data_IF_181727611799
#
_entry.id   IF_181727611799
#
_cell.length_a   1.000
_cell.length_b   1.000
_cell.length_c   1.000
_cell.angle_alpha   90.00
_cell.angle_beta   90.00
_cell.angle_gamma   90.00
#
_symmetry.space_group_name_H-M   'P 1'
#
loop_
_entity.id
_entity.type
_entity.pdbx_description
1 polymer ?
#
# COMPACT_ATOMS: atom_id res chain seq x y z
N UNK A 1 -4.78 42.92 -15.16
CA UNK A 1 -3.48 41.75 -15.59
C UNK A 1 -3.27 41.02 -14.56
N UNK A 2 -2.89 41.52 -13.19
CA UNK A 2 -2.13 41.62 -12.31
C UNK A 2 -3.10 40.30 -11.14
N UNK A 3 -4.36 40.87 -11.33
CA UNK A 3 -5.12 39.76 -10.88
C UNK A 3 -5.69 38.20 -11.30
N UNK A 4 -5.94 38.20 -12.46
CA UNK A 4 -5.85 37.28 -13.06
C UNK A 4 -4.85 36.09 -13.11
N UNK A 5 -3.32 36.35 -13.47
CA UNK A 5 -2.27 35.51 -13.18
C UNK A 5 -1.97 35.10 -11.63
N UNK A 6 -2.40 35.70 -10.62
CA UNK A 6 -2.70 35.32 -9.10
C UNK A 6 -3.41 34.23 -9.30
N UNK A 7 -4.66 34.17 -9.83
CA UNK A 7 -5.64 33.10 -9.81
C UNK A 7 -5.48 32.34 -10.68
N UNK A 8 -4.92 32.10 -11.27
CA UNK A 8 -4.00 30.88 -12.43
C UNK A 8 -2.78 30.29 -11.50
N UNK A 9 -1.79 31.06 -10.92
CA UNK A 9 -1.38 30.15 -9.69
C UNK A 9 -1.58 29.96 -8.44
N UNK A 10 -2.67 30.39 -8.11
CA UNK A 10 -3.58 29.75 -7.00
C UNK A 10 -4.01 28.54 -7.44
N UNK A 11 -4.85 28.31 -8.80
CA UNK A 11 -5.65 27.25 -9.11
C UNK A 11 -4.41 26.63 -9.27
N UNK A 12 -3.12 26.60 -9.77
CA UNK A 12 -1.62 25.48 -10.11
C UNK A 12 -1.45 25.24 -8.71
N UNK A 13 -1.49 25.97 -7.52
CA UNK A 13 -1.06 25.53 -6.50
C UNK A 13 -1.88 24.44 -5.46
N UNK A 14 -3.16 24.67 -5.90
CA UNK A 14 -4.35 23.44 -5.26
C UNK A 14 -4.43 22.53 -6.08
N UNK A 15 -4.17 22.05 -6.86
CA UNK A 15 -3.85 20.56 -7.93
C UNK A 15 -2.95 19.68 -7.57
N UNK A 16 -2.21 20.27 -6.49
CA UNK A 16 -0.84 19.33 -6.05
C UNK A 16 -1.63 19.01 -4.61
N UNK A 17 -2.47 19.05 -4.52
CA UNK A 17 -2.90 18.50 -2.82
C UNK A 17 -3.24 17.13 -2.52
N UNK A 18 -2.06 16.17 -2.40
CA UNK A 18 -2.41 15.23 -1.89
C UNK A 18 -3.20 14.60 -1.25
N UNK A 19 -4.32 14.43 -1.46
CA UNK A 19 -5.38 14.14 0.28
C UNK A 19 -5.09 13.01 1.06
N UNK A 20 -4.47 13.61 2.32
CA UNK A 20 -4.14 12.36 3.52
C UNK A 20 -5.72 12.23 3.37
N UNK A 21 -5.34 10.53 3.95
CA UNK A 21 -6.98 10.07 4.78
C UNK A 21 -6.54 9.39 5.70
N UNK A 22 -7.27 9.21 6.78
CA UNK A 22 -7.40 8.72 7.88
C UNK A 22 -8.03 7.84 8.22
N UNK A 23 -8.04 6.47 8.28
CA UNK A 23 -8.67 5.31 8.39
C UNK A 23 -8.30 4.74 9.89
N UNK A 24 -9.25 4.49 11.19
CA UNK A 24 -9.70 4.40 11.88
C UNK A 24 -10.03 2.58 12.03
N UNK A 25 -9.66 1.35 12.24
CA UNK A 25 -10.05 0.60 12.02
C UNK A 25 -9.51 -0.38 13.54
N UNK A 26 -10.83 -1.89 13.75
CA UNK A 26 -10.21 -2.79 14.37
C UNK A 26 -9.85 -3.57 13.63
N UNK A 27 -8.15 -4.13 13.98
CA UNK A 27 -7.48 -5.20 13.18
C UNK A 27 -8.06 -6.77 13.44
N UNK A 28 -8.52 -7.37 12.23
CA UNK A 28 -9.25 -8.28 12.52
C UNK A 28 -8.42 -9.74 12.48
N UNK A 29 -7.77 -10.02 11.26
CA UNK A 29 -7.65 -10.92 10.92
C UNK A 29 -6.79 -10.64 9.17
N UNK A 30 -5.89 -11.93 8.55
CA UNK A 30 -5.30 -11.46 7.28
C UNK A 30 -5.68 -12.67 6.44
N UNK A 31 -5.70 -12.99 5.57
CA UNK A 31 -6.00 -13.80 4.45
C UNK A 31 -5.02 -13.85 3.46
N UNK A 32 -4.35 -15.31 2.88
CA UNK A 32 -2.73 -14.96 1.58
C UNK A 32 -4.36 -15.35 0.56
N UNK A 33 -4.01 -14.60 -0.48
CA UNK A 33 -4.55 -15.02 -1.89
C UNK A 33 -3.43 -14.88 -2.88
N UNK A 34 -3.86 -15.28 -4.22
CA UNK A 34 -2.86 -15.51 -5.34
C UNK A 34 -3.31 -14.17 -5.80
N UNK A 35 -2.20 -13.50 -6.32
CA UNK A 35 -2.40 -12.66 -7.51
C UNK A 35 -2.55 -13.05 -8.90
N UNK A 36 -2.70 -12.17 -10.09
CA UNK A 36 -2.19 -12.58 -11.15
C UNK A 36 -0.89 -13.23 -11.41
N UNK A 37 0.14 -13.03 -11.10
CA UNK A 37 1.77 -12.89 -11.11
C UNK A 37 2.09 -13.71 -10.06
N UNK A 38 2.49 -14.58 -10.26
CA UNK A 38 3.06 -15.88 -9.74
C UNK A 38 4.36 -15.76 -8.27
N UNK A 39 4.85 -14.50 -9.09
CA UNK A 39 6.17 -13.49 -7.97
C UNK A 39 5.69 -13.14 -6.79
N UNK A 40 4.14 -12.81 -6.42
CA UNK A 40 3.55 -11.90 -5.69
C UNK A 40 2.31 -13.02 -4.96
N UNK A 41 2.20 -12.94 -3.63
CA UNK A 41 1.13 -12.87 -3.01
C UNK A 41 0.42 -11.73 -2.48
N UNK A 42 -0.90 -11.70 -2.38
CA UNK A 42 -1.73 -11.23 -2.09
C UNK A 42 -1.94 -11.09 -0.40
N UNK A 43 -1.83 -10.07 0.49
CA UNK A 43 -2.37 -10.45 2.01
C UNK A 43 -2.87 -9.14 2.31
N UNK A 44 -4.46 -9.41 2.28
CA UNK A 44 -5.68 -9.43 2.52
C UNK A 44 -5.68 -9.14 3.79
N UNK A 45 -5.48 -7.95 4.44
CA UNK A 45 -6.04 -7.43 5.99
C UNK A 45 -7.55 -7.26 5.99
N UNK A 46 -8.19 -7.78 6.95
CA UNK A 46 -9.59 -7.93 7.23
C UNK A 46 -9.69 -6.79 7.74
N UNK A 47 -10.37 -5.78 8.49
CA UNK A 47 -10.43 -4.29 9.02
C UNK A 47 -12.06 -3.95 9.39
N UNK A 48 -11.97 -3.70 10.59
CA UNK A 48 -13.85 -3.88 11.35
C UNK A 48 -13.62 -2.11 11.65
N UNK A 49 -14.89 -1.38 10.88
CA UNK A 49 -14.43 -0.03 10.92
C UNK A 49 -16.12 0.21 11.94
N UNK A 50 -16.60 -0.67 12.71
CA UNK A 50 -17.51 -0.75 13.65
C UNK A 50 -18.59 -0.85 13.35
N UNK A 51 -19.48 -0.36 12.21
CA UNK A 51 -20.44 -0.70 11.12
C UNK A 51 -20.62 -1.76 9.88
N UNK A 52 -19.21 -1.77 9.47
CA UNK A 52 -18.46 -1.97 8.32
C UNK A 52 -17.27 -3.24 8.27
N UNK A 53 -16.60 -3.51 7.54
CA UNK A 53 -15.61 -4.17 7.22
C UNK A 53 -14.90 -3.79 5.76
N UNK A 54 -13.33 -3.11 5.97
CA UNK A 54 -12.87 -2.76 5.34
C UNK A 54 -11.58 -4.01 4.64
N UNK A 55 -11.31 -4.20 3.62
CA UNK A 55 -10.44 -4.87 3.10
C UNK A 55 -9.27 -4.29 2.02
N UNK A 56 -7.70 -4.15 2.94
CA UNK A 56 -6.64 -3.73 2.73
C UNK A 56 -5.90 -5.03 2.03
N UNK A 57 -5.37 -4.45 1.04
CA UNK A 57 -4.46 -5.17 0.33
C UNK A 57 -2.92 -4.71 0.54
N UNK A 58 -1.55 -5.53 0.91
CA UNK A 58 -1.10 -5.77 0.91
C UNK A 58 0.09 -6.78 0.03
N UNK A 59 0.83 -6.22 -1.36
CA UNK A 59 1.21 -7.29 -2.17
C UNK A 59 2.94 -7.87 -1.92
N UNK A 60 2.82 -8.58 -1.33
CA UNK A 60 4.38 -9.18 -0.97
C UNK A 60 4.94 -10.44 -1.97
N UNK A 61 6.04 -10.11 -2.04
CA UNK A 61 7.54 -10.62 -2.58
C UNK A 61 7.30 -12.72 -2.32
N UNK A 62 6.50 -13.07 -3.11
CA UNK A 62 6.38 -14.48 -3.19
C UNK A 62 7.36 -15.69 -3.45
N UNK A 63 8.59 -16.19 -3.13
CA UNK A 63 9.03 -17.11 -3.62
C UNK A 63 8.40 -18.58 -3.92
N UNK A 64 8.23 -19.03 -5.21
CA UNK A 64 7.45 -20.19 -5.45
C UNK A 64 7.94 -21.76 -5.18
N UNK A 65 9.14 -21.50 -5.34
CA UNK A 65 10.26 -22.63 -5.46
C UNK A 65 10.28 -23.17 -3.60
N UNK A 66 10.23 -22.48 -2.68
CA UNK A 66 10.80 -22.45 -1.02
C UNK A 66 9.02 -22.35 -0.60
N UNK A 67 8.40 -21.67 -1.32
CA UNK A 67 6.99 -21.38 -0.59
C UNK A 67 6.91 -20.29 0.44
N UNK A 68 8.04 -19.14 0.20
CA UNK A 68 8.31 -18.41 1.53
C UNK A 68 8.07 -16.79 1.24
N UNK A 69 7.75 -16.40 2.04
CA UNK A 69 6.97 -14.82 2.27
C UNK A 69 8.05 -14.45 2.92
N UNK A 70 7.90 -12.68 2.52
CA UNK A 70 9.13 -11.61 2.83
C UNK A 70 7.78 -10.79 3.54
N UNK A 71 7.68 -10.86 4.62
CA UNK A 71 6.55 -10.27 5.31
C UNK A 71 7.38 -9.15 6.57
N UNK A 72 7.61 -7.92 5.79
CA UNK A 72 8.16 -6.78 6.95
C UNK A 72 7.06 -6.39 7.19
N UNK A 73 6.01 -6.61 7.27
CA UNK A 73 5.00 -5.73 7.87
C UNK A 73 4.55 -4.43 7.17
N UNK A 74 2.95 -3.87 7.46
CA UNK A 74 2.55 -2.64 7.04
C UNK A 74 3.57 -1.54 7.70
N UNK A 75 4.45 -0.46 6.70
CA UNK A 75 5.47 0.54 7.29
C UNK A 75 6.56 0.12 8.02
N UNK A 76 7.59 -0.56 7.95
CA UNK A 76 8.99 -0.76 8.86
C UNK A 76 8.34 -1.69 9.74
N UNK A 77 8.58 -2.60 9.72
CA UNK A 77 8.37 -3.67 10.72
C UNK A 77 7.17 -3.74 11.59
N UNK A 78 6.75 -3.43 11.14
CA UNK A 78 5.16 -3.35 12.05
C UNK A 78 4.20 -4.09 11.94
N UNK A 79 4.01 -5.13 13.03
CA UNK A 79 3.31 -6.06 12.71
C UNK A 79 1.77 -5.54 13.58
N UNK A 80 0.52 -5.94 13.05
CA UNK A 80 -0.56 -5.67 13.51
C UNK A 80 -0.96 -6.79 14.79
N UNK A 81 -1.08 -6.11 15.77
CA UNK A 81 -1.74 -7.42 16.31
C UNK A 81 -3.57 -7.55 16.54
N UNK A 82 -4.12 -8.48 16.75
CA UNK A 82 -5.10 -8.89 16.27
C UNK A 82 -6.41 -8.64 17.21
N UNK A 83 -7.30 -7.76 16.88
CA UNK A 83 -8.47 -6.94 17.91
C UNK A 83 -8.16 -5.82 18.51
N UNK A 84 -6.80 -5.11 18.18
CA UNK A 84 -6.39 -3.72 18.07
C UNK A 84 -7.11 -2.64 17.52
N UNK A 85 -7.50 -1.28 17.64
CA UNK A 85 -7.78 -0.55 17.07
C UNK A 85 -6.40 0.73 16.57
N UNK A 86 -6.32 0.48 15.36
CA UNK A 86 -5.37 1.32 14.55
C UNK A 86 -5.80 2.54 13.90
N UNK A 87 -5.26 3.55 13.77
CA UNK A 87 -5.19 4.50 12.63
C UNK A 87 -4.45 4.55 12.00
N UNK A 88 -4.43 4.68 10.17
CA UNK A 88 -3.86 4.95 9.46
C UNK A 88 -3.63 6.09 8.69
N UNK A 89 -2.69 6.97 8.60
CA UNK A 89 -2.64 7.67 7.69
C UNK A 89 -2.62 7.61 6.90
N UNK A 90 -3.36 7.56 5.53
CA UNK A 90 -2.91 6.84 4.33
C UNK A 90 -2.71 8.17 3.24
N UNK A 91 -1.67 8.18 2.10
CA UNK A 91 -1.60 9.41 0.84
C UNK A 91 -2.26 8.80 -0.34
N UNK A 92 -2.82 9.00 -1.17
CA UNK A 92 -2.77 8.54 -2.53
C UNK A 92 -1.96 8.29 -3.15
N UNK A 93 -1.36 7.30 -4.09
CA UNK A 93 -0.20 7.96 -4.52
C UNK A 93 -0.26 6.97 -6.14
N UNK A 94 0.27 7.68 -7.12
CA UNK A 94 -0.06 7.06 -8.64
C UNK A 94 0.97 5.72 -8.69
N UNK A 95 0.59 4.99 -9.29
CA UNK A 95 1.85 4.13 -9.36
C UNK A 95 2.99 4.43 -9.97
N UNK A 96 3.13 5.27 -11.07
CA UNK A 96 4.12 6.09 -11.75
C UNK A 96 5.53 6.88 -10.68
N UNK A 97 4.71 7.42 -9.60
CA UNK A 97 5.06 7.86 -8.06
C UNK A 97 6.42 7.08 -7.56
N UNK A 98 6.26 5.38 -7.99
CA UNK A 98 6.71 4.11 -7.03
C UNK A 98 8.14 4.24 -7.91
N UNK A 99 9.20 4.43 -7.23
CA UNK A 99 10.80 4.38 -8.31
C UNK A 99 10.96 2.89 -8.50
N UNK A 100 11.51 3.02 -9.49
CA UNK A 100 11.45 1.45 -10.28
C UNK A 100 12.41 0.95 -9.62
N UNK A 101 13.36 1.28 -9.12
CA UNK A 101 14.40 1.01 -8.37
C UNK A 101 13.73 -0.49 -7.39
N UNK A 102 12.75 0.10 -6.97
CA UNK A 102 12.07 -0.89 -6.04
C UNK A 102 11.48 -1.93 -6.50
N UNK A 103 11.57 -1.90 -8.01
CA UNK A 103 11.21 -3.67 -8.53
C UNK A 103 9.42 -3.54 -8.06
N UNK A 104 8.76 -2.95 -7.83
CA UNK A 104 7.62 -2.85 -6.78
C UNK A 104 6.55 -3.83 -7.99
N UNK A 105 5.25 -4.38 -6.79
CA UNK A 105 4.37 -4.92 -7.68
C UNK A 105 3.31 -4.43 -8.38
N UNK A 106 3.15 -3.24 -7.60
CA UNK A 106 2.27 -1.90 -8.71
C UNK A 106 3.03 -1.44 -9.76
N UNK A 107 4.18 -1.02 -9.71
CA UNK A 107 5.75 -0.80 -10.71
C UNK A 107 5.25 -1.66 -11.73
N UNK A 108 5.61 -2.62 -11.65
CA UNK A 108 6.00 -3.62 -12.79
C UNK A 108 4.92 -4.49 -13.59
N UNK A 109 3.59 -4.43 -12.38
CA UNK A 109 2.25 -5.79 -12.54
C UNK A 109 0.90 -4.84 -12.70
N UNK A 110 1.51 -3.51 -13.06
CA UNK A 110 0.00 -3.06 -13.02
C UNK A 110 0.04 -1.89 -14.07
N UNK A 111 -0.86 -0.96 -14.42
CA UNK A 111 -0.85 0.05 -15.42
C UNK A 111 -2.01 1.45 -14.66
N UNK A 112 -1.69 2.19 -14.58
CA UNK A 112 -2.76 3.20 -14.42
C UNK A 112 -3.90 3.42 -14.77
N UNK A 113 -4.65 3.65 -14.19
CA UNK A 113 -6.16 4.34 -14.97
C UNK A 113 -5.76 5.62 -15.31
N UNK A 114 -6.67 5.80 -16.49
CA UNK A 114 -6.42 6.95 -17.07
C UNK A 114 -7.06 8.25 -16.57
N UNK A 115 -7.90 7.82 -15.64
CA UNK A 115 -8.93 9.26 -15.02
C UNK A 115 -8.55 9.71 -13.62
N UNK A 116 -7.63 8.35 -12.91
CA UNK A 116 -6.90 8.34 -11.43
C UNK A 116 -5.81 7.83 -11.29
N UNK A 117 -5.00 8.12 -11.36
CA UNK A 117 -3.15 7.90 -11.58
C UNK A 117 -3.22 6.77 -9.82
N UNK A 118 -4.06 6.79 -9.10
CA UNK A 118 -3.55 5.95 -8.05
C UNK A 118 -4.27 4.71 -8.25
N UNK A 119 -5.76 5.05 -9.02
CA UNK A 119 -6.37 3.41 -9.49
C UNK A 119 -5.30 2.35 -10.68
N UNK A 120 -5.52 1.60 -10.34
CA UNK A 120 -4.15 0.67 -11.54
C UNK A 120 -5.25 -0.86 -11.41
N UNK A 121 -5.07 -1.15 -12.82
CA UNK A 121 -5.62 -2.13 -13.55
C UNK A 121 -4.16 -3.64 -13.44
N UNK A 122 -4.33 -4.26 -12.58
CA UNK A 122 -3.48 -5.65 -12.91
C UNK A 122 -3.46 -6.39 -13.89
N UNK A 123 -2.04 -6.09 -14.38
CA UNK A 123 -1.69 -7.02 -15.71
C UNK A 123 -0.63 -8.61 -15.29
N UNK A 124 -0.88 -9.18 -15.81
CA UNK A 124 -0.19 -10.48 -16.06
C UNK A 124 0.92 -10.40 -16.69
N UNK A 125 2.27 -10.30 -15.87
CA UNK A 125 4.00 -10.01 -16.04
C UNK A 125 4.41 -11.17 -15.15
N UNK A 126 4.77 -12.28 -15.76
CA UNK A 126 5.88 -12.72 -14.66
C UNK A 126 6.82 -12.40 -14.29
N UNK A 127 7.90 -11.60 -13.22
CA UNK A 127 8.70 -10.81 -12.98
C UNK A 127 9.97 -11.48 -11.93
N UNK A 128 10.94 -11.48 -12.30
CA UNK A 128 12.06 -12.01 -11.59
C UNK A 128 11.95 -11.78 -10.17
N UNK A 129 12.34 -12.91 -9.15
CA UNK A 129 12.27 -12.22 -7.96
C UNK A 129 13.44 -11.59 -7.07
N UNK A 130 13.14 -10.24 -7.75
CA UNK A 130 14.68 -9.48 -7.54
C UNK A 130 13.89 -8.45 -7.09
N UNK A 131 13.11 -8.32 -5.66
CA UNK A 131 12.79 -6.99 -4.63
C UNK A 131 13.68 -6.22 -3.85
N UNK A 132 13.65 -5.22 -4.38
CA UNK A 132 14.98 -4.04 -3.03
C UNK A 132 13.62 -2.84 -2.41
N UNK A 133 13.99 -2.77 -0.84
CA UNK A 133 13.21 -1.75 -0.44
C UNK A 133 12.11 -2.45 0.87
N UNK A 134 11.27 -1.50 0.88
CA UNK A 134 10.03 -1.71 2.02
C UNK A 134 8.64 -1.50 1.01
N UNK A 135 8.47 -2.58 0.71
CA UNK A 135 6.87 -2.60 -0.05
C UNK A 135 6.01 -2.32 1.35
N UNK A 136 5.92 -2.71 2.13
CA UNK A 136 4.94 -3.44 2.99
C UNK A 136 3.96 -1.28 3.36
N UNK A 137 4.45 -0.58 3.26
CA UNK A 137 3.92 0.92 3.08
C UNK A 137 3.49 1.21 2.01
N UNK A 138 3.00 0.40 1.12
CA UNK A 138 1.61 0.32 -0.45
C UNK A 138 1.14 -0.35 0.31
N UNK A 139 0.03 -0.16 0.05
CA UNK A 139 -1.24 -0.74 -0.03
C UNK A 139 -2.14 -0.41 -1.10
N UNK A 140 -3.28 -1.43 -1.20
CA UNK A 140 -4.49 -1.06 -2.40
C UNK A 140 -5.63 -1.46 -1.93
N UNK A 141 -6.91 -0.48 -1.81
CA UNK A 141 -8.32 -0.72 -0.86
C UNK A 141 -8.87 -0.24 -2.28
N UNK A 142 -9.98 -1.50 -2.95
CA UNK A 142 -10.41 -1.44 -3.56
C UNK A 142 -9.80 -1.07 -5.55
N UNK A 143 -8.69 -1.45 -5.75
CA UNK A 143 -7.80 -0.79 -6.57
C UNK A 143 -7.37 0.30 -6.95
N UNK A 144 -7.55 1.51 -5.80
CA UNK A 144 -6.66 2.58 -5.85
C UNK A 144 -5.49 1.96 -4.69
N UNK A 145 -4.55 3.03 -4.87
CA UNK A 145 -3.28 2.88 -4.30
C UNK A 145 -3.28 3.91 -3.01
N UNK A 146 -2.28 3.25 -2.32
CA UNK A 146 -2.09 4.25 -1.12
C UNK A 146 -1.01 4.08 -0.41
N UNK A 147 -0.24 5.28 0.07
CA UNK A 147 1.48 4.87 0.73
C UNK A 147 0.89 5.43 1.97
N UNK A 148 1.02 4.57 2.79
CA UNK A 148 0.82 4.42 4.67
C UNK A 148 1.75 5.32 4.88
N UNK A 149 1.29 6.49 5.63
CA UNK A 149 2.55 7.76 6.38
C UNK A 149 2.43 7.62 7.51
N UNK A 150 1.46 6.93 7.68
CA UNK A 150 1.48 6.79 9.87
C UNK A 150 0.72 5.45 10.24
N UNK A 151 1.17 5.07 11.23
CA UNK A 151 0.16 3.98 11.79
C UNK A 151 0.03 4.38 13.46
N UNK A 152 -0.98 4.34 14.15
CA UNK A 152 -0.74 4.46 15.51
C UNK A 152 -1.96 3.46 15.93
N UNK A 153 -2.03 3.41 17.31
CA UNK A 153 -1.06 3.66 18.16
C UNK A 153 0.40 3.25 17.70
N UNK A 154 1.41 3.87 18.05
CA UNK A 154 2.59 4.20 17.15
C UNK A 154 3.79 2.81 18.44
N UNK A 155 3.13 2.14 19.37
CA UNK A 155 3.51 0.79 19.98
C UNK A 155 3.93 -0.02 19.14
N UNK A 156 4.86 0.25 17.93
CA UNK A 156 5.39 -1.02 16.91
C UNK A 156 5.72 -2.12 18.09
N UNK A 157 5.30 -3.18 18.04
CA UNK A 157 5.92 -4.47 18.53
C UNK A 157 7.22 -4.67 17.55
N UNK A 158 8.27 -4.12 17.75
CA UNK A 158 9.19 -4.62 17.05
C UNK A 158 9.78 -6.56 17.62
N UNK A 159 8.61 -6.99 16.58
CA UNK A 159 8.92 -8.80 16.78
C UNK A 159 10.61 -8.58 16.22
N UNK A 160 11.18 -8.29 16.99
CA UNK A 160 12.96 -9.06 16.73
C UNK A 160 12.52 -10.89 16.39
N UNK A 161 12.54 -11.03 15.23
CA UNK A 161 12.23 -12.16 15.10
C UNK A 161 13.86 -13.34 15.38
N UNK A 162 14.51 -13.51 16.06
CA UNK A 162 15.20 -14.23 16.43
C UNK A 162 15.53 -15.46 16.15
N UNK A 163 15.77 -15.58 14.96
CA UNK A 163 16.44 -16.28 14.05
C UNK A 163 16.91 -17.42 15.00
N UNK A 164 16.67 -18.98 15.00
CA UNK A 164 17.24 -19.76 16.26
C UNK A 164 17.89 -20.34 14.76
#
# INVERSE_FOLDING_TARGET
MKTIVFYIVAILCFSHCKVQEKITFIYVDYQYEETKNKSFINKRLVLATGKDSLEMNIKLPYDRIHHNVIDRGPLYNCHLKKGTKYTFSLQKKCVTDIPETFNSYYRLNTIPDKDDCSKFIEIKKDTEYNYLGDYGKYVDINSCLYEIIKIYPDDIVFIHIKTR
#
